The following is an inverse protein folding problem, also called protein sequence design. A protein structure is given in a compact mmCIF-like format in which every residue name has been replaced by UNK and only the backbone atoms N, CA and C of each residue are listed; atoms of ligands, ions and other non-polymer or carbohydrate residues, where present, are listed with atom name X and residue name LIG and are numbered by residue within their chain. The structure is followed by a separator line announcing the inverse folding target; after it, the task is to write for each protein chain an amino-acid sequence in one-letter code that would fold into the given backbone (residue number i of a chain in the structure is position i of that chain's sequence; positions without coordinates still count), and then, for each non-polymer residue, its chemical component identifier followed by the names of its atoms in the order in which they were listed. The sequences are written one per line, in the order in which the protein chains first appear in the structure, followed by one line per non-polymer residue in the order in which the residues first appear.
data_IF_083766354508
#
_entry.id   IF_083766354508
#
_cell.length_a   1.000
_cell.length_b   1.000
_cell.length_c   1.000
_cell.angle_alpha   90.00
_cell.angle_beta   90.00
_cell.angle_gamma   90.00
#
_symmetry.space_group_name_H-M   'P 1'
#
loop_
_entity.id
_entity.type
_entity.pdbx_description
1 polymer ?
#
# COMPACT_ATOMS: atom_id res chain seq x y z
N UNK A 1 -6.87 -1.51 -12.19
CA UNK A 1 -6.85 -2.49 -10.68
C UNK A 1 -8.01 -1.76 -9.81
N UNK A 2 -8.43 -0.36 -9.83
CA UNK A 2 -9.49 -0.29 -9.71
C UNK A 2 -9.95 0.92 -11.11
N UNK A 3 -9.96 1.59 -12.03
CA UNK A 3 -10.11 1.71 -13.44
C UNK A 3 -8.93 2.37 -14.37
N UNK A 4 -7.87 1.95 -13.88
CA UNK A 4 -6.47 2.00 -14.96
C UNK A 4 -6.53 3.85 -15.22
N UNK A 5 -7.16 4.81 -14.35
CA UNK A 5 -7.23 5.96 -14.13
C UNK A 5 -5.65 6.92 -14.09
N UNK A 6 -4.83 6.12 -13.36
CA UNK A 6 -3.66 6.44 -12.71
C UNK A 6 -2.35 6.12 -14.53
N UNK A 7 -1.27 6.91 -14.94
CA UNK A 7 -0.61 6.94 -15.54
C UNK A 7 0.62 5.53 -15.44
N UNK A 8 0.27 4.55 -15.33
CA UNK A 8 0.77 3.51 -15.13
C UNK A 8 1.01 2.52 -15.62
N UNK A 9 1.78 1.49 -16.16
CA UNK A 9 1.45 0.41 -17.01
C UNK A 9 0.58 0.16 -18.43
N UNK A 10 -0.01 -0.64 -17.81
CA UNK A 10 -0.85 -0.54 -19.10
C UNK A 10 -1.45 0.44 -19.84
N UNK A 11 -1.50 1.81 -19.28
CA UNK A 11 -1.72 2.94 -19.80
C UNK A 11 -0.29 3.42 -21.09
N UNK A 12 0.79 3.52 -21.00
CA UNK A 12 1.41 3.43 -21.69
C UNK A 12 1.90 2.27 -22.66
N UNK A 13 0.96 1.17 -22.65
CA UNK A 13 1.40 0.06 -23.62
C UNK A 13 1.28 0.14 -25.32
N UNK A 14 0.45 1.68 -25.29
CA UNK A 14 0.15 1.83 -26.95
C UNK A 14 0.79 3.45 -27.44
N UNK A 15 1.76 3.39 -26.06
CA UNK A 15 3.19 4.51 -26.81
C UNK A 15 4.47 3.70 -27.21
N UNK A 16 5.04 3.17 -28.00
CA UNK A 16 6.43 2.71 -28.07
C UNK A 16 7.62 2.78 -27.75
N UNK A 17 7.75 4.34 -27.44
CA UNK A 17 8.69 5.03 -26.54
C UNK A 17 8.74 5.12 -25.07
N UNK A 18 7.37 4.51 -24.49
CA UNK A 18 7.08 4.38 -23.01
C UNK A 18 7.16 2.49 -23.08
N UNK A 19 7.30 1.59 -23.70
CA UNK A 19 7.44 0.23 -23.18
C UNK A 19 8.21 -0.15 -22.36
N UNK A 20 9.51 0.35 -21.86
CA UNK A 20 9.92 0.08 -20.50
C UNK A 20 9.26 0.41 -18.97
N UNK A 21 8.39 1.86 -19.66
CA UNK A 21 7.57 2.30 -18.29
C UNK A 21 6.29 0.89 -18.28
N UNK A 22 5.80 0.29 -18.99
CA UNK A 22 4.49 -1.06 -18.88
C UNK A 22 4.74 -1.58 -17.67
N UNK A 23 6.26 -2.38 -17.21
CA UNK A 23 6.59 -3.21 -16.27
C UNK A 23 7.27 -2.72 -15.55
N UNK A 24 7.34 -3.21 -14.21
CA UNK A 24 8.43 -3.39 -13.23
C UNK A 24 9.67 -3.68 -14.17
N UNK A 25 11.08 -3.11 -13.75
CA UNK A 25 11.84 -3.64 -13.85
C UNK A 25 13.01 -4.51 -13.06
N UNK A 26 12.35 -4.45 -11.77
CA UNK A 26 12.42 -5.72 -10.89
C UNK A 26 11.52 -7.40 -10.72
N UNK A 27 10.25 -6.98 -10.86
CA UNK A 27 9.19 -8.10 -10.87
C UNK A 27 8.81 -8.25 -12.18
N UNK A 28 8.64 -7.59 -13.12
CA UNK A 28 9.02 -8.21 -14.64
C UNK A 28 7.05 -8.36 -15.25
N UNK A 29 6.10 -7.54 -13.93
CA UNK A 29 4.65 -7.93 -13.95
C UNK A 29 4.45 -6.38 -14.23
N UNK A 30 3.65 -6.17 -15.33
CA UNK A 30 2.74 -4.52 -15.42
C UNK A 30 2.63 -4.18 -14.10
N UNK A 31 3.22 -2.83 -14.34
CA UNK A 31 2.10 -1.79 -13.21
C UNK A 31 1.26 -1.37 -13.31
N UNK A 32 1.16 -1.62 -12.00
CA UNK A 32 0.05 -0.76 -11.33
C UNK A 32 -0.29 -0.55 -9.95
N UNK A 33 -0.98 0.62 -9.44
CA UNK A 33 -0.87 1.27 -8.37
C UNK A 33 -0.71 0.25 -6.60
N UNK A 34 -1.34 -0.97 -7.30
CA UNK A 34 -1.16 -1.78 -6.14
C UNK A 34 -0.03 -2.57 -6.11
N UNK A 35 0.42 -2.79 -7.67
CA UNK A 35 2.09 -3.34 -7.54
C UNK A 35 2.87 -2.62 -6.78
N UNK A 36 3.08 -1.05 -7.09
CA UNK A 36 3.83 0.10 -6.44
C UNK A 36 4.09 -0.09 -5.17
N UNK A 37 2.52 0.31 -4.42
CA UNK A 37 2.23 0.82 -3.58
C UNK A 37 2.61 -0.71 -2.50
N UNK A 38 2.07 -1.78 -3.18
CA UNK A 38 2.16 -2.77 -1.85
C UNK A 38 2.46 -4.19 -2.62
N UNK A 39 2.67 -4.29 -3.34
CA UNK A 39 3.23 -6.13 -3.82
C UNK A 39 4.92 -5.84 -4.67
N UNK A 40 5.53 -4.91 -4.84
CA UNK A 40 6.42 -4.39 -5.41
C UNK A 40 7.64 -5.17 -4.72
N UNK A 41 8.66 -5.44 -5.55
CA UNK A 41 9.59 -6.36 -4.70
C UNK A 41 10.89 -5.19 -4.81
N UNK A 42 10.88 -4.33 -5.28
CA UNK A 42 12.12 -3.18 -5.33
C UNK A 42 11.99 -2.92 -3.98
N UNK A 43 13.77 -2.17 -3.21
CA UNK A 43 13.88 -2.56 -1.84
C UNK A 43 13.24 -1.48 -1.28
N UNK A 44 12.73 -0.44 -2.35
CA UNK A 44 12.09 0.80 -1.38
C UNK A 44 10.50 0.59 -1.08
N UNK A 45 9.83 -0.52 -1.63
CA UNK A 45 8.65 -0.81 -0.93
C UNK A 45 8.63 -1.76 0.33
N UNK A 46 9.22 -2.95 0.38
CA UNK A 46 9.61 -3.39 1.67
C UNK A 46 9.98 -2.38 2.91
N UNK A 47 11.13 -1.97 2.57
CA UNK A 47 11.84 -0.57 3.48
C UNK A 47 10.59 0.22 4.10
N UNK A 48 9.72 0.82 3.06
CA UNK A 48 8.78 1.79 3.83
C UNK A 48 7.79 1.08 4.29
N UNK A 49 7.41 0.11 4.21
CA UNK A 49 6.27 -1.20 5.15
C UNK A 49 7.06 -1.82 6.27
N UNK A 50 8.21 -2.12 6.56
CA UNK A 50 9.27 -2.17 7.47
C UNK A 50 9.17 -1.28 8.60
N UNK A 51 9.33 0.18 7.89
CA UNK A 51 9.26 0.79 9.15
C UNK A 51 7.97 1.52 9.12
N UNK A 52 7.06 1.48 8.34
CA UNK A 52 5.49 1.49 8.77
C UNK A 52 5.13 0.78 10.22
N UNK A 53 5.45 -0.71 10.02
CA UNK A 53 5.51 -1.51 10.84
C UNK A 53 5.82 -1.69 12.25
N UNK A 54 7.40 -1.38 12.39
CA UNK A 54 8.16 -1.01 13.44
C UNK A 54 7.41 0.50 14.34
N UNK A 55 6.65 1.29 13.37
CA UNK A 55 6.38 2.36 14.29
C UNK A 55 4.84 1.94 14.71
N UNK A 56 4.00 0.90 13.75
CA UNK A 56 3.02 0.44 14.70
C UNK A 56 2.63 -0.27 15.97
N UNK A 57 3.98 -1.51 15.70
CA UNK A 57 4.05 -1.84 16.93
C UNK A 57 4.84 -1.19 17.95
N UNK A 58 5.84 0.00 17.88
CA UNK A 58 6.03 0.63 18.48
C UNK A 58 5.11 1.34 19.66
N UNK A 59 4.00 1.74 18.82
CA UNK A 59 3.09 2.92 19.29
C UNK A 59 1.61 2.18 19.68
N UNK A 60 1.51 0.85 19.41
CA UNK A 60 0.64 0.48 19.29
C UNK A 60 0.54 -1.07 19.66
N UNK A 61 1.47 -1.57 20.12
CA UNK A 61 1.61 -3.12 20.75
C UNK A 61 0.67 -4.04 21.24
N UNK A 62 -0.73 -3.78 21.89
CA UNK A 62 -1.72 -3.93 22.38
C UNK A 62 -2.44 -4.81 20.70
N UNK A 63 -2.28 -4.33 19.44
CA UNK A 63 -2.99 -4.50 18.64
C UNK A 63 -2.20 -5.09 17.36
N UNK A 64 -2.57 -6.03 16.63
CA UNK A 64 -1.94 -6.37 15.61
C UNK A 64 -1.52 -5.24 14.51
N UNK A 65 -0.38 -5.72 13.73
CA UNK A 65 -0.12 -4.74 12.33
C UNK A 65 -1.53 -5.24 11.02
N UNK A 66 -1.98 -4.26 11.07
CA UNK A 66 -2.82 -4.19 9.29
C UNK A 66 -2.19 -4.44 7.97
N UNK A 67 -2.00 -5.39 8.11
CA UNK A 67 -1.12 -5.67 6.81
C UNK A 67 -1.90 -4.68 5.77
N UNK A 68 -0.59 -4.02 4.82
CA UNK A 68 -1.59 -3.06 4.04
C UNK A 68 -2.20 -3.54 2.58
N UNK A 69 -3.10 -3.18 2.20
CA UNK A 69 -3.48 -3.85 0.66
C UNK A 69 -4.06 -2.21 0.10
N UNK A 70 -3.86 -2.30 -1.29
CA UNK A 70 -4.89 -0.79 -1.96
C UNK A 70 -6.47 -0.55 -1.27
N UNK A 71 -7.10 -0.89 -0.66
CA UNK A 71 -8.10 -0.99 0.15
C UNK A 71 -8.35 -0.38 1.22
N UNK A 72 -6.93 -0.85 2.02
CA UNK A 72 -6.91 -0.24 3.51
C UNK A 72 -6.17 1.13 2.99
N UNK A 73 -5.09 1.55 2.15
CA UNK A 73 -4.87 2.54 2.01
C UNK A 73 -5.89 3.67 1.43
N UNK A 74 -6.63 3.32 0.61
CA UNK A 74 -7.63 4.20 -0.38
C UNK A 74 -8.81 4.11 0.88
N UNK A 75 -8.59 3.78 1.98
CA UNK A 75 -10.15 3.49 2.53
C UNK A 75 -9.32 4.29 4.38
N UNK A 76 -8.27 4.20 4.78
CA UNK A 76 -7.31 4.73 5.97
C UNK A 76 -8.45 5.78 6.51
N UNK A 77 -8.77 6.46 6.18
CA UNK A 77 -10.31 7.75 6.70
C UNK A 77 -11.17 6.88 7.83
N UNK A 78 -11.53 5.39 7.28
CA UNK A 78 -12.66 4.56 7.33
C UNK A 78 -12.54 3.66 8.35
N UNK A 79 -11.29 3.29 8.97
CA UNK A 79 -10.68 2.54 9.22
C UNK A 79 -10.98 2.53 11.31
N UNK A 80 -11.65 1.53 11.76
CA UNK A 80 -12.05 2.00 13.23
C UNK A 80 -11.27 0.78 14.01
N UNK A 81 -10.70 1.57 14.86
CA UNK A 81 -10.06 0.70 15.92
C UNK A 81 -10.51 0.70 17.17
N UNK A 82 -11.20 -0.73 17.88
CA UNK A 82 -11.45 -0.70 19.08
C UNK A 82 -11.12 -1.55 20.25
N UNK A 83 -11.50 -1.43 21.59
CA UNK A 83 -10.53 -2.08 22.58
C UNK A 83 -11.30 -3.48 22.74
N UNK A 84 -10.38 -4.32 23.48
CA UNK A 84 -10.87 -5.42 23.76
C UNK A 84 -12.55 -5.78 24.73
N UNK A 85 -12.96 -4.65 24.96
CA UNK A 85 -14.47 -4.53 25.71
C UNK A 85 -15.19 -4.00 24.22
N UNK A 86 -14.87 -3.49 23.17
CA UNK A 86 -15.56 -3.06 21.92
C UNK A 86 -15.69 -1.56 21.54
N UNK A 87 -14.91 -0.70 23.08
CA UNK A 87 -14.92 1.38 22.76
C UNK A 87 -14.01 1.50 21.69
N UNK A 88 -14.80 2.40 21.05
CA UNK A 88 -13.84 3.19 19.53
C UNK A 88 -12.54 3.68 20.74
N UNK A 89 -11.83 3.71 19.57
CA UNK A 89 -10.59 4.58 20.13
C UNK A 89 -9.77 5.23 18.61
N UNK A 90 -9.99 6.15 18.60
CA UNK A 90 -9.88 7.15 17.61
C UNK A 90 -8.23 7.46 17.35
N UNK A 91 -7.57 7.36 18.47
CA UNK A 91 -6.44 8.21 19.08
C UNK A 91 -5.39 7.46 17.85
N UNK A 92 -5.62 5.96 17.70
CA UNK A 92 -5.01 5.41 17.19
C UNK A 92 -4.87 5.74 15.57
N UNK A 93 -6.10 6.32 15.00
CA UNK A 93 -5.76 6.55 13.39
C UNK A 93 -4.71 7.75 13.12
N UNK A 94 -4.51 8.34 14.39
CA UNK A 94 -3.33 9.81 14.52
C UNK A 94 -1.97 9.78 13.97
N UNK A 95 -1.46 8.13 14.03
CA UNK A 95 -0.29 7.64 13.10
C UNK A 95 -0.09 7.49 11.67
#
# INVERSE_FOLDING_TARGET
ALHDAHKVGRFWKHIPEYGEQVQCQKCRETEDIEHILVKCRQPWCPLVWDIVKDLWETNHPEYAWPEPSLGSILGCNMIEFHDAKGHPRPEIKRL
#
